data_IF_249439895538
#
_entry.id   IF_249439895538
#
_cell.length_a   1.000
_cell.length_b   1.000
_cell.length_c   1.000
_cell.angle_alpha   90.00
_cell.angle_beta   90.00
_cell.angle_gamma   90.00
#
_symmetry.space_group_name_H-M   'P 1'
#
loop_
_entity.id
_entity.type
_entity.pdbx_description
1 polymer ?
#
# COMPACT_ATOMS: atom_id res chain seq x y z
N UNK A 1 -14.47 16.33 -42.32
CA UNK A 1 -13.63 17.15 -41.30
C UNK A 1 -13.56 16.35 -40.32
N UNK A 2 -12.29 16.08 -40.19
CA UNK A 2 -11.63 14.89 -38.75
C UNK A 2 -11.55 16.03 -38.00
N UNK A 3 -11.39 15.98 -36.87
CA UNK A 3 -11.50 16.13 -35.35
C UNK A 3 -10.21 15.77 -35.01
N UNK A 4 -9.08 16.33 -35.32
CA UNK A 4 -7.78 15.94 -34.90
C UNK A 4 -8.02 15.97 -33.10
N UNK A 5 -8.05 14.87 -32.78
CA UNK A 5 -7.96 14.61 -31.10
C UNK A 5 -5.81 15.35 -30.59
N UNK A 6 -6.26 16.45 -30.32
CA UNK A 6 -4.89 16.79 -29.51
C UNK A 6 -4.77 16.17 -28.31
N UNK A 7 -4.25 15.28 -28.51
CA UNK A 7 -3.08 14.46 -27.26
C UNK A 7 -2.39 15.35 -26.57
N UNK A 8 -2.25 16.41 -25.89
CA UNK A 8 -1.53 17.23 -25.51
C UNK A 8 -0.58 16.17 -24.23
N UNK A 9 0.65 15.66 -24.43
CA UNK A 9 1.17 14.88 -23.59
C UNK A 9 2.28 15.74 -22.31
N UNK A 10 1.42 15.81 -21.47
CA UNK A 10 2.41 16.97 -20.61
C UNK A 10 2.17 17.08 -18.97
N UNK A 11 0.86 16.70 -18.37
CA UNK A 11 0.83 16.37 -17.20
C UNK A 11 0.34 15.15 -16.54
N UNK A 12 0.98 14.25 -16.72
CA UNK A 12 1.49 12.67 -15.73
C UNK A 12 1.26 13.49 -14.02
N UNK A 13 0.22 13.90 -13.41
CA UNK A 13 0.50 14.24 -12.06
C UNK A 13 0.68 13.28 -11.55
N UNK A 14 2.32 12.94 -11.08
CA UNK A 14 2.56 11.79 -10.27
C UNK A 14 1.96 11.75 -8.99
N UNK A 15 0.97 10.80 -8.70
CA UNK A 15 0.42 11.13 -7.63
C UNK A 15 1.20 10.22 -6.78
N UNK A 16 1.91 10.59 -5.21
CA UNK A 16 2.61 9.79 -4.52
C UNK A 16 1.38 9.28 -3.16
N UNK A 17 1.22 7.95 -3.35
CA UNK A 17 0.60 7.38 -2.34
C UNK A 17 1.50 7.44 -1.27
N UNK A 18 0.94 7.26 0.05
CA UNK A 18 1.90 7.12 1.37
C UNK A 18 0.92 6.32 2.34
N UNK A 19 1.06 5.31 2.85
CA UNK A 19 0.28 4.70 4.14
C UNK A 19 0.97 4.41 5.53
N UNK A 20 0.35 4.86 6.20
CA UNK A 20 1.33 4.82 7.97
C UNK A 20 0.32 4.10 8.74
N UNK A 21 0.74 3.28 9.94
CA UNK A 21 0.43 2.22 10.05
C UNK A 21 0.35 3.29 11.91
N UNK A 22 -0.88 3.12 12.48
CA UNK A 22 -0.79 3.46 14.00
C UNK A 22 -1.91 2.50 14.39
N UNK A 23 -1.10 2.67 15.80
CA UNK A 23 -1.74 1.87 16.90
C UNK A 23 -2.73 2.65 17.76
N UNK A 24 -3.86 2.62 17.83
CA UNK A 24 -4.73 3.29 18.93
C UNK A 24 -5.52 2.25 19.67
N UNK A 25 -5.56 2.11 21.14
CA UNK A 25 -6.44 1.23 22.17
C UNK A 25 -6.35 -0.15 21.52
N UNK A 26 -5.54 -0.91 21.29
CA UNK A 26 -5.01 -1.95 20.80
C UNK A 26 -5.40 -2.37 19.13
N UNK A 27 -5.86 -1.29 18.88
CA UNK A 27 -6.49 -1.57 17.08
C UNK A 27 -5.48 -0.85 16.39
N UNK A 28 -5.34 -1.89 15.08
CA UNK A 28 -4.21 -0.80 13.76
C UNK A 28 -5.00 -0.50 13.16
N UNK A 29 -4.53 0.68 12.32
CA UNK A 29 -5.14 1.54 11.25
C UNK A 29 -4.30 1.91 10.49
N UNK A 30 -4.58 2.18 9.00
CA UNK A 30 -3.84 2.44 7.80
C UNK A 30 -4.25 3.98 7.90
N UNK A 31 -3.36 4.75 7.75
CA UNK A 31 -3.65 6.45 7.23
C UNK A 31 -3.10 6.83 6.32
N UNK A 32 -4.06 6.80 4.92
CA UNK A 32 -3.94 6.76 3.48
C UNK A 32 -3.05 8.17 3.15
N UNK A 33 -2.36 8.36 2.48
CA UNK A 33 -2.21 10.00 1.79
C UNK A 33 -2.17 10.13 0.50
N UNK A 34 -2.28 10.87 0.15
CA UNK A 34 -1.94 11.37 -1.13
C UNK A 34 -1.57 12.83 -1.67
N UNK A 35 -0.22 12.97 -1.96
CA UNK A 35 0.67 13.88 -2.08
C UNK A 35 0.58 14.44 -0.45
N UNK A 36 1.08 13.64 -0.01
CA UNK A 36 0.83 14.51 1.98
C UNK A 36 -0.50 14.62 2.37
N UNK A 37 -1.58 15.20 1.55
CA UNK A 37 -2.87 15.14 2.32
C UNK A 37 -3.34 13.78 2.90
N UNK A 38 -4.17 13.73 3.99
CA UNK A 38 -4.17 12.84 4.90
C UNK A 38 -6.10 12.36 4.04
N UNK A 39 -6.39 11.34 3.06
CA UNK A 39 -7.37 11.38 2.66
C UNK A 39 -8.34 10.24 3.43
N UNK A 40 -7.83 9.51 3.74
CA UNK A 40 -8.82 8.19 4.49
C UNK A 40 -8.06 7.41 6.12
N UNK A 41 -8.98 7.25 6.68
CA UNK A 41 -8.09 6.24 7.75
C UNK A 41 -8.85 4.79 7.86
N UNK A 42 -7.97 3.72 7.56
CA UNK A 42 -9.17 2.31 7.65
C UNK A 42 -8.74 1.60 8.97
N UNK A 43 -9.45 0.90 9.51
CA UNK A 43 -9.38 -0.30 10.34
C UNK A 43 -8.82 -0.88 9.83
N UNK A 44 -7.48 -1.71 10.53
CA UNK A 44 -7.13 -3.02 9.97
C UNK A 44 -7.23 -4.42 10.77
N UNK A 45 -8.54 -4.88 10.47
CA UNK A 45 -8.97 -5.83 11.74
C UNK A 45 -8.19 -7.18 10.42
N UNK A 46 -8.94 -8.35 11.27
CA UNK A 46 -8.10 -10.08 11.01
C UNK A 46 -8.40 -9.51 9.86
N UNK A 47 -9.79 -9.87 9.08
CA UNK A 47 -9.72 -9.93 7.42
C UNK A 47 -8.93 -9.17 7.04
N UNK A 48 -8.69 -7.82 7.10
CA UNK A 48 -7.96 -6.88 5.94
C UNK A 48 -6.24 -7.40 5.87
N UNK A 49 -6.20 -7.77 7.53
CA UNK A 49 -4.56 -8.41 7.75
C UNK A 49 -4.51 -9.30 6.56
N UNK A 50 -5.30 -10.40 7.17
CA UNK A 50 -5.39 -12.30 6.03
C UNK A 50 -5.38 -11.97 4.58
N UNK A 51 -6.25 -10.50 4.08
CA UNK A 51 -5.87 -10.46 2.83
C UNK A 51 -4.61 -9.52 2.47
N UNK A 52 -3.78 -8.86 3.03
CA UNK A 52 -2.60 -8.26 2.87
C UNK A 52 -1.55 -9.61 3.14
N UNK A 53 -1.72 -10.44 4.10
CA UNK A 53 -0.57 -11.84 4.06
C UNK A 53 -0.99 -12.93 2.96
N UNK A 54 -2.44 -12.87 2.17
CA UNK A 54 -2.29 -13.47 1.48
C UNK A 54 -2.00 -12.54 0.20
N UNK A 55 -2.33 -11.50 -0.16
CA UNK A 55 -1.50 -11.11 -1.26
C UNK A 55 0.13 -10.62 -0.94
N UNK A 56 0.59 -10.47 -0.30
CA UNK A 56 2.09 -10.63 0.14
C UNK A 56 2.70 -12.12 -0.16
N UNK A 57 1.94 -13.60 0.12
CA UNK A 57 2.45 -14.72 -0.46
C UNK A 57 2.18 -15.05 -1.75
N UNK A 58 1.17 -14.36 -2.68
CA UNK A 58 1.00 -14.18 -4.10
C UNK A 58 2.25 -13.50 -4.52
N UNK A 59 2.80 -13.11 -3.85
CA UNK A 59 4.38 -12.13 -4.69
C UNK A 59 5.41 -12.35 -4.05
N UNK A 60 5.33 -13.25 -2.76
CA UNK A 60 6.55 -14.12 -2.42
C UNK A 60 6.80 -15.17 -2.89
N UNK A 61 6.49 -15.78 -3.86
CA UNK A 61 6.61 -16.74 -4.52
C UNK A 61 8.33 -17.75 -4.54
N UNK A 62 8.76 -16.33 -4.48
CA UNK A 62 10.63 -17.15 -4.15
C UNK A 62 10.75 -17.29 -1.96
N UNK A 63 10.46 -18.77 -1.77
CA UNK A 63 10.54 -18.98 -0.54
C UNK A 63 11.72 -18.53 0.61
N UNK A 64 12.74 -17.92 -0.65
CA UNK A 64 13.70 -17.60 0.15
C UNK A 64 13.93 -15.98 0.59
N UNK A 65 12.69 -14.94 0.00
CA UNK A 65 12.33 -14.03 0.42
C UNK A 65 11.44 -13.88 2.01
N UNK A 66 10.40 -14.73 1.71
CA UNK A 66 9.88 -14.98 3.02
C UNK A 66 10.58 -15.49 4.16
N UNK A 67 11.76 -16.09 4.54
CA UNK A 67 12.63 -16.39 5.50
C UNK A 67 13.06 -14.94 5.93
N UNK A 68 13.79 -14.53 5.10
CA UNK A 68 14.58 -13.25 5.36
C UNK A 68 13.96 -11.94 6.01
N UNK A 69 12.44 -12.31 5.31
CA UNK A 69 11.26 -10.87 6.52
C UNK A 69 11.04 -11.71 7.97
N UNK A 70 10.63 -12.79 7.68
CA UNK A 70 10.23 -13.52 8.74
C UNK A 70 12.22 -13.33 10.17
N UNK A 71 12.93 -13.00 9.68
CA UNK A 71 14.29 -12.98 10.41
C UNK A 71 14.22 -11.48 10.87
N UNK A 72 13.74 -11.18 9.73
CA UNK A 72 14.33 -9.50 9.96
C UNK A 72 12.75 -9.10 11.08
N UNK A 73 11.87 -9.51 11.20
CA UNK A 73 10.83 -9.33 12.20
C UNK A 73 10.59 -9.70 13.59
N UNK A 74 11.79 -10.60 13.81
CA UNK A 74 12.15 -11.35 14.87
C UNK A 74 13.67 -10.39 15.34
N UNK A 75 14.53 -10.09 14.93
CA UNK A 75 15.28 -8.74 15.72
C UNK A 75 15.04 -7.54 16.20
N UNK A 76 14.87 -7.34 17.58
CA UNK A 76 14.37 -6.14 18.40
C UNK A 76 15.29 -5.16 18.15
#
# INVERSE_FOLDING_TARGET
MAIQEIRNPQFTIKLNFTIKLKKKRGMCYAHIYVNENHIAYLKVDGKIKDKIRNKIAEHLIDSIEIENLQKNYIIK
#
